data_IF_609199848372
#
_entry.id   IF_609199848372
#
_cell.length_a   1.000
_cell.length_b   1.000
_cell.length_c   1.000
_cell.angle_alpha   90.00
_cell.angle_beta   90.00
_cell.angle_gamma   90.00
#
_symmetry.space_group_name_H-M   'P 1'
#
loop_
_entity.id
_entity.type
_entity.pdbx_description
1 polymer ?
#
# COMPACT_ATOMS: atom_id res chain seq x y z
N UNK A 1 -27.42 15.39 -5.24
CA UNK A 1 -26.55 15.27 -5.43
C UNK A 1 -25.90 14.49 -4.78
N UNK A 2 -25.29 13.03 -4.65
CA UNK A 2 -24.75 12.29 -3.84
C UNK A 2 -23.26 12.13 -4.79
N UNK A 3 -22.55 12.54 -3.88
CA UNK A 3 -21.11 12.30 -3.73
C UNK A 3 -20.39 10.62 -3.71
N UNK A 4 -20.07 10.12 -4.73
CA UNK A 4 -19.70 8.59 -4.60
C UNK A 4 -18.38 9.19 -4.42
N UNK A 5 -17.84 9.28 -3.04
CA UNK A 5 -16.41 8.95 -2.79
C UNK A 5 -16.31 7.14 -3.40
N UNK A 6 -14.77 7.84 -4.68
CA UNK A 6 -14.46 6.64 -5.32
C UNK A 6 -13.28 6.42 -4.28
N UNK A 7 -13.38 5.17 -3.41
CA UNK A 7 -12.49 4.20 -2.73
C UNK A 7 -12.68 3.23 -3.42
N UNK A 8 -12.35 3.31 -4.99
CA UNK A 8 -12.00 1.98 -5.92
C UNK A 8 -10.52 1.76 -5.80
N UNK A 9 -10.62 1.03 -5.07
CA UNK A 9 -8.70 0.21 -4.93
C UNK A 9 -8.92 -0.56 -6.18
N UNK A 10 -7.95 -0.38 -7.06
CA UNK A 10 -7.86 0.14 -8.42
C UNK A 10 -7.88 -1.76 -8.81
N UNK A 11 -7.08 -2.48 -7.77
CA UNK A 11 -7.05 -3.76 -7.88
C UNK A 11 -7.88 -4.89 -7.60
N UNK A 12 -9.17 -4.26 -6.96
CA UNK A 12 -10.07 -4.91 -6.44
C UNK A 12 -11.13 -4.57 -7.84
N UNK A 13 -11.22 -3.18 -8.06
CA UNK A 13 -11.93 -2.92 -9.04
C UNK A 13 -11.38 -3.87 -10.59
N UNK A 14 -10.64 -4.15 -10.58
CA UNK A 14 -10.19 -4.87 -11.60
C UNK A 14 -10.95 -6.17 -11.52
N UNK A 15 -10.82 -6.96 -10.56
CA UNK A 15 -11.24 -8.13 -10.06
C UNK A 15 -12.77 -8.13 -10.34
N UNK A 16 -13.57 -7.28 -9.90
CA UNK A 16 -15.25 -7.33 -10.87
C UNK A 16 -15.12 -7.00 -11.89
N UNK A 17 -13.88 -6.67 -12.69
CA UNK A 17 -14.58 -6.46 -14.65
C UNK A 17 -14.07 -7.97 -14.69
N UNK A 18 -14.14 -9.11 -14.38
CA UNK A 18 -14.15 -10.65 -14.59
C UNK A 18 -15.71 -11.00 -15.46
N UNK A 19 -15.44 -11.01 -16.60
CA UNK A 19 -16.73 -12.05 -17.17
C UNK A 19 -16.75 -12.98 -18.02
N UNK A 20 -16.29 -14.24 -16.66
CA UNK A 20 -16.23 -15.62 -17.13
C UNK A 20 -15.62 -15.87 -16.10
N UNK A 21 -14.71 -17.49 -16.87
CA UNK A 21 -14.06 -18.91 -15.77
C UNK A 21 -12.75 -18.30 -16.17
N UNK A 22 -12.10 -17.34 -15.85
CA UNK A 22 -10.83 -17.32 -16.12
C UNK A 22 -10.31 -16.83 -14.43
N UNK A 23 -9.10 -17.35 -14.37
CA UNK A 23 -8.71 -17.28 -13.15
C UNK A 23 -8.37 -15.84 -12.17
N UNK A 24 -8.91 -15.53 -11.26
CA UNK A 24 -8.45 -13.57 -11.45
C UNK A 24 -7.03 -13.45 -11.63
N UNK A 25 -6.14 -14.60 -10.88
CA UNK A 25 -4.37 -14.01 -11.20
C UNK A 25 -4.29 -13.53 -12.23
N UNK A 26 -4.96 -14.57 -13.12
CA UNK A 26 -4.41 -14.46 -14.82
C UNK A 26 -4.58 -13.12 -15.37
N UNK A 27 -5.58 -12.53 -15.15
CA UNK A 27 -6.14 -11.21 -15.35
C UNK A 27 -5.47 -9.80 -14.93
N UNK A 28 -4.97 -10.58 -13.59
CA UNK A 28 -4.35 -9.19 -12.78
C UNK A 28 -2.93 -9.37 -13.34
N UNK A 29 -2.26 -10.77 -12.91
CA UNK A 29 -0.72 -10.12 -13.53
C UNK A 29 -0.42 -9.87 -15.17
N UNK A 30 -1.54 -9.95 -16.31
CA UNK A 30 -1.69 -9.29 -17.87
C UNK A 30 -1.85 -8.31 -17.22
N UNK A 31 -2.80 -7.31 -16.66
CA UNK A 31 -3.24 -5.92 -16.24
C UNK A 31 -1.41 -5.32 -15.63
N UNK A 32 -1.10 -5.63 -14.98
CA UNK A 32 -0.62 -4.83 -14.11
C UNK A 32 0.85 -4.91 -15.09
N UNK A 33 1.46 -5.63 -15.73
CA UNK A 33 2.29 -5.60 -16.72
C UNK A 33 2.05 -5.20 -18.36
N UNK A 34 1.09 -4.17 -18.31
CA UNK A 34 0.77 -3.31 -19.36
C UNK A 34 1.27 -2.17 -19.30
N UNK A 35 1.71 -1.79 -20.72
CA UNK A 35 2.74 -1.05 -20.54
C UNK A 35 1.80 0.62 -20.63
N UNK A 36 0.28 0.68 -21.12
CA UNK A 36 -0.34 1.24 -20.53
C UNK A 36 -1.13 1.59 -19.47
N UNK A 37 -0.93 0.62 -18.27
CA UNK A 37 -1.00 0.56 -17.00
C UNK A 37 0.25 1.49 -16.21
N UNK A 38 1.30 1.11 -16.84
CA UNK A 38 2.54 0.81 -16.00
C UNK A 38 2.97 3.04 -16.03
N UNK A 39 2.29 3.06 -17.69
CA UNK A 39 2.31 4.59 -17.57
C UNK A 39 2.08 5.76 -17.18
N UNK A 40 0.68 4.94 -16.53
CA UNK A 40 -0.07 5.80 -15.71
C UNK A 40 0.58 6.04 -13.99
N UNK A 41 1.45 5.20 -13.75
CA UNK A 41 1.81 5.39 -12.71
C UNK A 41 2.34 6.89 -11.88
N UNK A 42 2.18 7.58 -11.00
CA UNK A 42 2.56 8.76 -10.67
C UNK A 42 2.99 8.45 -8.86
N UNK A 43 3.69 9.43 -8.60
CA UNK A 43 3.80 9.67 -7.01
C UNK A 43 2.59 10.23 -6.52
N UNK A 44 1.86 9.38 -5.81
CA UNK A 44 0.62 9.78 -5.09
C UNK A 44 0.74 10.83 -3.94
N UNK A 45 2.11 10.44 -3.17
CA UNK A 45 2.41 11.07 -2.40
C UNK A 45 3.90 10.49 -1.05
N UNK A 46 4.63 11.58 -0.62
CA UNK A 46 5.69 11.55 0.15
C UNK A 46 5.67 11.36 1.48
N UNK A 47 6.17 9.66 2.20
CA UNK A 47 6.06 9.76 3.41
C UNK A 47 6.98 10.08 4.29
N UNK A 48 7.19 11.14 5.13
CA UNK A 48 8.67 11.51 5.80
C UNK A 48 8.24 11.08 7.13
N UNK A 49 8.22 9.76 7.45
CA UNK A 49 7.88 9.05 9.06
C UNK A 49 9.22 8.73 9.49
N UNK A 50 10.67 8.56 8.83
CA UNK A 50 11.79 7.87 9.35
C UNK A 50 12.96 8.88 8.93
N UNK A 51 13.87 8.84 9.56
CA UNK A 51 15.21 10.07 9.90
C UNK A 51 16.21 9.20 9.38
N UNK A 52 16.26 7.49 9.24
CA UNK A 52 16.87 6.71 8.40
C UNK A 52 16.63 5.96 7.35
N UNK A 53 17.45 5.03 6.70
CA UNK A 53 16.81 4.06 5.66
C UNK A 53 15.73 3.06 5.64
N UNK A 54 14.94 3.01 5.46
CA UNK A 54 13.77 2.25 5.43
C UNK A 54 13.87 0.80 4.85
N UNK A 55 14.34 -0.35 5.24
CA UNK A 55 14.47 -1.31 5.17
C UNK A 55 13.58 -2.35 4.15
N UNK A 56 12.48 -1.95 5.60
CA UNK A 56 11.02 -2.69 5.07
C UNK A 56 9.84 -2.53 4.93
N UNK A 57 8.66 -2.92 4.02
CA UNK A 57 7.60 -2.48 4.08
C UNK A 57 6.30 -3.44 4.44
N UNK A 58 5.22 -3.71 4.79
CA UNK A 58 4.27 -4.55 4.70
C UNK A 58 2.96 -3.53 4.86
N UNK A 59 2.15 -3.58 3.49
CA UNK A 59 0.47 -3.20 3.71
C UNK A 59 -0.38 -3.99 4.41
N UNK A 60 -1.40 -3.47 5.19
CA UNK A 60 -2.53 -3.91 5.82
C UNK A 60 -3.47 -5.02 4.56
N UNK A 61 -4.14 -5.96 4.85
CA UNK A 61 -4.99 -6.43 3.47
C UNK A 61 -5.38 -5.89 2.71
N UNK A 62 -6.44 -4.53 3.88
CA UNK A 62 -7.34 -3.44 3.45
C UNK A 62 -6.56 -2.74 2.31
N UNK A 63 -5.45 -2.64 2.69
CA UNK A 63 -4.35 -1.50 1.91
C UNK A 63 -3.92 -0.19 2.36
N UNK A 64 -5.01 -0.09 3.83
CA UNK A 64 -5.22 1.00 4.68
C UNK A 64 -4.39 1.37 5.41
N UNK A 65 -3.37 0.49 6.19
CA UNK A 65 -1.88 0.88 6.44
C UNK A 65 -1.09 0.42 5.89
N UNK A 66 0.11 0.99 6.16
CA UNK A 66 1.80 1.02 5.73
C UNK A 66 2.62 0.53 7.06
N UNK A 67 2.99 -0.76 7.64
CA UNK A 67 3.85 -1.05 8.02
C UNK A 67 5.59 -0.49 7.42
N UNK A 68 6.23 0.07 7.94
CA UNK A 68 7.45 0.20 7.52
C UNK A 68 8.56 0.17 8.67
N UNK A 69 9.54 -0.31 9.05
CA UNK A 69 10.95 -0.42 9.75
C UNK A 69 11.91 0.39 9.27
N UNK A 70 12.95 0.90 9.63
CA UNK A 70 14.46 1.70 9.31
C UNK A 70 15.54 1.36 10.46
N UNK A 71 16.37 2.00 9.94
CA UNK A 71 17.56 2.07 11.05
C UNK A 71 17.43 3.20 11.79
N UNK A 72 16.72 3.83 11.94
CA UNK A 72 16.53 4.82 12.73
C UNK A 72 15.74 4.23 14.23
N UNK A 73 15.82 2.86 13.92
CA UNK A 73 15.29 2.06 15.23
C UNK A 73 13.39 2.17 15.52
N UNK A 74 13.02 2.79 14.79
CA UNK A 74 11.50 2.97 14.74
C UNK A 74 10.64 1.53 13.54
N UNK A 75 9.52 1.42 14.15
CA UNK A 75 8.43 0.83 13.84
C UNK A 75 7.44 1.67 13.10
N UNK A 76 7.12 1.78 12.16
CA UNK A 76 5.66 3.06 11.88
C UNK A 76 4.75 2.74 11.02
N UNK A 77 3.40 2.23 11.92
CA UNK A 77 2.48 2.33 10.81
C UNK A 77 2.01 3.79 10.64
N UNK A 78 1.60 3.56 8.82
CA UNK A 78 0.86 4.84 8.58
C UNK A 78 -0.12 4.45 7.98
N UNK A 79 -1.29 5.22 7.97
CA UNK A 79 -2.55 5.61 6.78
C UNK A 79 -1.61 6.19 5.57
N UNK A 80 -0.93 6.15 4.45
CA UNK A 80 -0.83 7.08 3.14
C UNK A 80 -1.52 8.30 2.89
N UNK A 81 -3.25 7.74 2.75
CA UNK A 81 -4.36 8.90 2.24
C UNK A 81 -4.51 9.75 3.33
N UNK A 82 -4.40 10.14 4.75
CA UNK A 82 -4.92 10.50 5.15
C UNK A 82 -3.70 11.28 5.95
N UNK A 83 -2.71 10.46 5.68
CA UNK A 83 -1.32 10.57 6.60
C UNK A 83 -1.57 10.97 8.34
N UNK A 84 -1.98 9.72 8.74
CA UNK A 84 -2.26 9.66 10.29
C UNK A 84 -0.98 8.52 10.72
N UNK A 85 -0.48 8.46 11.51
CA UNK A 85 0.82 7.93 11.68
C UNK A 85 1.03 7.44 13.46
N UNK A 86 0.92 6.47 13.50
CA UNK A 86 1.60 5.97 15.00
C UNK A 86 2.96 5.00 15.04
N UNK A 87 3.83 5.48 16.01
CA UNK A 87 5.35 5.44 15.36
C UNK A 87 6.24 4.87 17.25
N UNK A 88 6.40 3.44 17.12
CA UNK A 88 6.76 2.99 18.46
C UNK A 88 8.35 2.69 18.05
N UNK A 89 8.92 2.81 19.03
CA UNK A 89 10.23 2.49 19.03
C UNK A 89 11.09 1.12 19.23
N UNK A 90 11.45 0.19 18.56
CA UNK A 90 12.09 -1.08 18.73
C UNK A 90 12.95 -1.02 19.63
N UNK A 91 12.84 -1.97 20.80
CA UNK A 91 13.65 -1.72 21.64
C UNK A 91 14.02 -3.84 21.53
N UNK A 92 15.76 -4.33 21.29
CA UNK A 92 15.94 -4.86 21.29
C UNK A 92 16.10 -5.97 22.60
N UNK A 93 16.06 -5.05 23.81
CA UNK A 93 16.14 -5.30 24.83
C UNK A 93 14.81 -5.94 25.39
N UNK A 94 13.68 -6.24 24.68
CA UNK A 94 11.97 -6.42 24.64
C UNK A 94 12.07 -8.00 24.82
N UNK A 95 13.10 -8.73 24.28
CA UNK A 95 12.98 -9.63 23.71
C UNK A 95 13.64 -11.34 24.22
N UNK A 96 13.93 -10.63 25.44
CA UNK A 96 14.48 -12.01 26.31
C UNK A 96 13.87 -12.51 27.57
#
# INVERSE_FOLDING_TARGET
MVTMSYSGNLVWDVNKRLIGYNEPNIIRSNYLGRKEFVQRLKLEGTLNVHDGCVNTISWSDTGEYLLSGSDDTFLVISNPYNKKVSRDQYNSDQIR
#
